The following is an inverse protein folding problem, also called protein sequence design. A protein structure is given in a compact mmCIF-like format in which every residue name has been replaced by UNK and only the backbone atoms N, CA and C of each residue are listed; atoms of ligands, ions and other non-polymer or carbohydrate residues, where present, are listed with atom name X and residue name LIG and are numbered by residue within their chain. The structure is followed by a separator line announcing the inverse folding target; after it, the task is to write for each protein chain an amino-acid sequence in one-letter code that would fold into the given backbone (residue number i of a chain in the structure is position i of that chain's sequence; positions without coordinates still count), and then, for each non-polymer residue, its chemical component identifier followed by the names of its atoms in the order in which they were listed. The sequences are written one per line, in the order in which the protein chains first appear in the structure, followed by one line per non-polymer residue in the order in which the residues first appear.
data_IF_378943571943
#
_entry.id   IF_378943571943
#
_cell.length_a   1.000
_cell.length_b   1.000
_cell.length_c   1.000
_cell.angle_alpha   90.00
_cell.angle_beta   90.00
_cell.angle_gamma   90.00
#
_symmetry.space_group_name_H-M   'P 1'
#
loop_
_entity.id
_entity.type
_entity.pdbx_description
1 polymer ?
#
# COMPACT_ATOMS: atom_id res chain seq x y z
N UNK A 1 -4.74 0.37 -10.25
CA UNK A 1 -5.26 -1.09 -9.59
C UNK A 1 -4.35 -1.84 -10.01
N UNK A 2 -3.24 -2.41 -10.85
CA UNK A 2 -2.46 -3.38 -11.66
C UNK A 2 -1.51 -4.09 -11.53
N UNK A 3 -0.58 -2.84 -11.21
CA UNK A 3 0.85 -3.64 -10.94
C UNK A 3 1.28 -4.50 -9.32
N UNK A 4 0.40 -4.46 -8.61
CA UNK A 4 0.58 -5.27 -7.56
C UNK A 4 -0.15 -6.56 -7.47
N UNK A 5 -0.97 -6.95 -8.09
CA UNK A 5 -1.61 -8.31 -8.64
C UNK A 5 -0.82 -8.80 -9.53
N UNK A 6 0.20 -8.24 -10.59
CA UNK A 6 1.64 -8.82 -11.27
C UNK A 6 2.74 -9.16 -10.41
N UNK A 7 2.49 -8.81 -9.60
CA UNK A 7 3.81 -8.96 -8.58
C UNK A 7 3.42 -10.27 -7.96
N UNK A 8 2.40 -10.09 -7.05
CA UNK A 8 1.74 -11.08 -6.58
C UNK A 8 1.69 -12.39 -7.52
N UNK A 9 1.03 -12.14 -8.11
CA UNK A 9 0.96 -13.81 -9.49
C UNK A 9 2.38 -14.17 -9.55
N UNK A 10 3.27 -12.99 -9.93
CA UNK A 10 4.53 -13.81 -10.24
C UNK A 10 5.66 -14.26 -8.87
N UNK A 11 5.64 -13.73 -7.95
CA UNK A 11 5.18 -14.32 -6.81
C UNK A 11 5.38 -15.98 -6.69
N UNK A 12 3.81 -16.18 -6.89
CA UNK A 12 3.04 -17.45 -6.75
C UNK A 12 3.32 -18.35 -7.37
N UNK A 13 3.69 -18.15 -9.17
CA UNK A 13 3.90 -18.88 -10.41
C UNK A 13 5.56 -19.16 -9.79
N UNK A 14 6.72 -18.43 -9.46
CA UNK A 14 8.02 -18.65 -9.48
C UNK A 14 8.08 -19.91 -7.88
N UNK A 15 7.22 -19.45 -6.83
CA UNK A 15 7.16 -20.66 -5.75
C UNK A 15 6.46 -22.27 -6.21
N UNK A 16 5.54 -22.17 -7.47
CA UNK A 16 5.15 -23.66 -8.06
C UNK A 16 6.47 -24.31 -8.44
N UNK A 17 6.75 -23.67 -9.30
CA UNK A 17 7.98 -24.06 -9.93
C UNK A 17 8.96 -24.54 -9.15
N UNK A 18 9.33 -23.95 -8.36
CA UNK A 18 10.45 -24.01 -6.91
C UNK A 18 9.88 -25.42 -6.34
N UNK A 19 8.77 -25.57 -6.04
CA UNK A 19 8.00 -26.51 -5.67
C UNK A 19 8.12 -28.13 -6.14
N UNK A 20 8.04 -27.91 -7.71
CA UNK A 20 8.20 -28.67 -8.63
C UNK A 20 9.29 -29.67 -8.93
N UNK A 21 10.60 -28.33 -9.03
CA UNK A 21 11.64 -28.78 -9.06
C UNK A 21 12.46 -29.66 -7.90
N UNK A 22 12.00 -29.62 -6.16
CA UNK A 22 12.98 -29.69 -5.22
C UNK A 22 11.71 -31.72 -5.57
N UNK A 23 10.31 -31.72 -5.63
CA UNK A 23 9.66 -32.87 -6.30
C UNK A 23 10.54 -33.84 -7.13
N UNK A 24 10.75 -33.37 -8.35
CA UNK A 24 11.57 -34.40 -9.25
C UNK A 24 12.96 -34.42 -8.78
N UNK A 25 13.48 -33.59 -8.08
CA UNK A 25 14.90 -33.39 -7.67
C UNK A 25 15.07 -35.39 -6.65
N UNK A 26 14.36 -34.80 -5.63
CA UNK A 26 13.68 -36.33 -5.06
C UNK A 26 13.25 -37.14 -5.14
N UNK A 27 12.82 -37.80 -6.14
CA UNK A 27 11.89 -38.60 -6.94
C UNK A 27 13.49 -39.04 -7.60
N UNK A 28 14.27 -38.53 -8.35
CA UNK A 28 15.64 -39.03 -8.96
C UNK A 28 16.38 -39.61 -8.08
N UNK A 29 16.81 -38.84 -6.85
CA UNK A 29 17.61 -39.19 -5.69
C UNK A 29 17.05 -40.53 -4.71
N UNK A 30 15.94 -40.71 -4.84
CA UNK A 30 15.13 -42.44 -4.48
C UNK A 30 15.71 -43.36 -5.63
N UNK A 31 15.74 -42.63 -6.82
CA UNK A 31 16.33 -44.03 -7.74
C UNK A 31 17.72 -44.48 -7.62
N UNK A 32 18.46 -43.27 -7.27
CA UNK A 32 19.93 -43.94 -7.09
C UNK A 32 19.79 -44.78 -6.28
N UNK A 33 19.68 -44.22 -4.83
CA UNK A 33 19.40 -44.85 -3.56
C UNK A 33 19.23 -46.71 -3.98
N UNK A 34 18.20 -46.82 -4.90
CA UNK A 34 17.79 -48.31 -4.91
C UNK A 34 19.01 -48.95 -6.02
N UNK A 35 19.14 -48.53 -7.08
CA UNK A 35 20.54 -49.01 -7.56
C UNK A 35 21.64 -48.92 -7.31
N UNK A 36 22.19 -48.41 -5.50
CA UNK A 36 23.62 -48.26 -5.29
C UNK A 36 22.72 -49.60 -4.23
N UNK A 37 22.31 -50.31 -3.86
CA UNK A 37 21.55 -51.28 -3.18
C UNK A 37 22.20 -52.90 -3.23
N UNK A 38 22.73 -52.49 -4.37
CA UNK A 38 23.41 -53.79 -5.29
C UNK A 38 24.65 -54.03 -5.22
N UNK A 39 25.68 -52.78 -5.02
CA UNK A 39 27.03 -52.80 -4.50
C UNK A 39 28.13 -52.83 -3.82
N UNK A 40 29.11 -53.67 -3.97
CA UNK A 40 29.85 -53.60 -2.18
C UNK A 40 30.79 -52.26 -2.15
N UNK A 41 30.64 -51.62 -1.23
CA UNK A 41 31.73 -50.29 -0.61
C UNK A 41 32.92 -50.65 -0.88
N UNK A 42 33.45 -49.63 -1.87
CA UNK A 42 34.77 -49.13 -1.59
C UNK A 42 35.46 -47.69 -2.02
N UNK A 43 35.95 -47.41 -1.44
CA UNK A 43 36.83 -46.01 -1.61
C UNK A 43 36.15 -44.47 -1.12
N UNK A 44 36.25 -44.25 0.08
CA UNK A 44 36.53 -42.98 0.61
C UNK A 44 37.59 -42.04 -0.01
N UNK A 45 37.56 -41.23 -1.49
CA UNK A 45 38.17 -40.63 -1.71
C UNK A 45 37.77 -39.09 -1.86
N UNK A 46 38.63 -38.10 -1.80
CA UNK A 46 38.06 -36.91 -1.14
C UNK A 46 37.33 -36.40 -2.38
N UNK A 47 35.70 -36.18 -2.71
CA UNK A 47 34.80 -35.74 -3.60
C UNK A 47 35.27 -34.11 -3.48
N UNK A 48 35.14 -33.83 -5.07
CA UNK A 48 35.07 -32.54 -5.38
C UNK A 48 33.70 -32.07 -4.82
N UNK A 49 34.02 -30.93 -3.98
CA UNK A 49 32.54 -30.12 -3.39
C UNK A 49 31.00 -30.37 -4.48
N UNK A 50 30.39 -30.98 -4.48
CA UNK A 50 29.59 -30.93 -5.19
C UNK A 50 28.06 -29.93 -5.53
N UNK A 51 28.18 -29.64 -6.66
CA UNK A 51 27.77 -28.07 -7.47
C UNK A 51 26.25 -28.09 -6.87
N UNK A 52 25.63 -29.86 -7.01
CA UNK A 52 24.87 -29.82 -6.79
C UNK A 52 23.99 -29.68 -5.26
N UNK A 53 24.89 -29.60 -4.48
CA UNK A 53 24.26 -29.37 -2.60
C UNK A 53 24.81 -27.87 -2.33
N UNK A 54 25.46 -27.25 -3.35
CA UNK A 54 25.48 -25.81 -3.11
C UNK A 54 24.36 -25.28 -3.87
N UNK A 55 24.00 -25.45 -4.94
CA UNK A 55 22.50 -25.21 -5.81
C UNK A 55 21.30 -25.81 -4.70
N UNK A 56 21.57 -27.05 -3.87
CA UNK A 56 20.45 -26.78 -3.09
C UNK A 56 20.30 -25.79 -2.17
N UNK A 57 21.53 -25.55 -1.43
CA UNK A 57 21.70 -24.67 -0.32
C UNK A 57 20.82 -23.25 -0.82
N UNK A 58 21.53 -22.98 -1.93
CA UNK A 58 21.25 -21.44 -2.71
C UNK A 58 19.22 -21.61 -2.20
N UNK A 59 19.24 -22.40 -3.38
CA UNK A 59 17.34 -22.62 -3.43
C UNK A 59 16.69 -22.39 -2.35
N UNK A 60 17.39 -23.04 -1.06
CA UNK A 60 16.59 -23.33 0.34
C UNK A 60 16.59 -21.52 0.58
N UNK A 61 17.56 -20.56 0.83
CA UNK A 61 17.58 -19.52 1.07
C UNK A 61 17.10 -18.75 0.16
N UNK A 62 16.89 -18.60 -1.16
CA UNK A 62 15.93 -18.01 -2.07
C UNK A 62 14.59 -18.26 -1.51
N UNK A 63 14.15 -19.17 -1.63
CA UNK A 63 12.86 -19.34 -0.84
C UNK A 63 12.52 -19.03 0.03
N UNK A 64 12.91 -19.10 0.80
CA UNK A 64 12.98 -18.49 2.28
C UNK A 64 13.36 -17.10 2.46
N UNK A 65 13.75 -16.30 1.70
CA UNK A 65 13.44 -14.59 1.14
C UNK A 65 12.20 -14.49 0.63
N UNK A 66 12.10 -15.71 -0.59
CA UNK A 66 10.86 -15.12 -1.45
C UNK A 66 9.55 -15.20 -0.41
N UNK A 67 9.38 -16.36 0.74
CA UNK A 67 8.04 -16.21 1.33
C UNK A 67 8.34 -15.65 2.64
N UNK A 68 9.31 -14.69 3.02
CA UNK A 68 9.77 -13.56 4.05
C UNK A 68 9.09 -12.35 3.22
N UNK A 69 9.38 -12.31 2.02
CA UNK A 69 9.18 -11.14 1.65
C UNK A 69 7.65 -11.17 1.27
N UNK A 70 6.93 -12.33 0.97
CA UNK A 70 5.47 -11.81 0.10
C UNK A 70 4.62 -11.92 1.91
N UNK A 71 5.04 -12.86 3.09
CA UNK A 71 4.82 -12.61 4.02
C UNK A 71 4.58 -11.26 4.70
N UNK A 72 5.70 -10.67 4.78
CA UNK A 72 5.95 -8.91 4.76
C UNK A 72 5.29 -7.81 4.28
N UNK A 73 4.71 -7.70 2.93
CA UNK A 73 3.98 -7.53 2.07
C UNK A 73 2.36 -7.76 2.44
N UNK A 74 1.78 -9.06 3.16
CA UNK A 74 0.61 -8.68 3.41
C UNK A 74 0.75 -8.58 4.48
N UNK A 75 1.99 -9.00 5.56
CA UNK A 75 1.73 -8.18 6.68
C UNK A 75 1.13 -6.25 6.39
N UNK A 76 2.32 -5.65 5.89
CA UNK A 76 2.29 -4.42 5.72
C UNK A 76 1.08 -3.85 5.20
N UNK A 77 0.16 -4.76 3.89
CA UNK A 77 -1.30 -4.70 3.74
C UNK A 77 -2.38 -4.79 4.40
N UNK A 78 -2.22 -5.52 5.50
CA UNK A 78 -3.17 -5.73 6.50
C UNK A 78 -3.04 -4.91 7.49
N UNK A 79 -2.11 -4.38 8.05
CA UNK A 79 -1.58 -3.57 9.44
C UNK A 79 -1.93 -2.30 8.24
N UNK A 80 -1.55 -1.12 7.17
CA UNK A 80 -2.61 -0.32 6.33
C UNK A 80 -3.82 -0.64 6.51
N UNK A 81 -4.08 -1.72 6.03
CA UNK A 81 -5.67 -1.64 5.59
C UNK A 81 -6.71 -2.07 7.34
N UNK A 82 -5.94 -2.40 8.43
CA UNK A 82 -6.67 -2.28 9.97
C UNK A 82 -6.12 -0.95 10.63
N UNK A 83 -5.57 -0.37 10.38
CA UNK A 83 -5.35 0.72 10.97
C UNK A 83 -6.22 2.18 10.76
N UNK A 84 -6.08 1.93 8.97
CA UNK A 84 -7.33 2.36 8.63
C UNK A 84 -8.76 2.02 8.77
N UNK A 85 -9.01 0.75 9.42
CA UNK A 85 -10.70 0.38 9.45
C UNK A 85 -10.64 1.01 10.90
N UNK A 86 -9.69 1.09 11.47
CA UNK A 86 -10.03 1.42 12.83
C UNK A 86 -9.48 3.29 13.03
N UNK A 87 -9.18 4.13 12.38
CA UNK A 87 -9.83 5.17 11.67
C UNK A 87 -11.12 5.37 11.36
N UNK A 88 -12.09 6.11 11.90
CA UNK A 88 -13.01 6.13 11.35
C UNK A 88 -13.61 6.78 9.96
N UNK A 89 -12.59 6.61 9.20
CA UNK A 89 -12.58 7.51 8.10
C UNK A 89 -12.36 6.02 6.54
N UNK A 90 -13.56 6.47 5.52
CA UNK A 90 -13.31 5.69 4.57
C UNK A 90 -12.26 6.42 3.65
N UNK A 91 -11.75 4.56 3.24
CA UNK A 91 -10.50 4.78 2.22
C UNK A 91 -10.58 5.57 0.80
N UNK A 92 -11.88 5.95 0.62
CA UNK A 92 -12.13 6.73 -0.55
C UNK A 92 -11.69 7.97 0.40
N UNK A 93 -11.89 8.89 1.14
CA UNK A 93 -11.53 9.88 2.03
C UNK A 93 -9.91 10.34 1.37
N UNK A 94 -9.41 9.23 1.54
CA UNK A 94 -7.99 9.64 1.91
C UNK A 94 -7.21 9.44 0.01
N UNK A 95 -8.11 8.98 -0.64
CA UNK A 95 -7.73 8.49 -2.07
C UNK A 95 -8.24 10.21 -2.48
N UNK A 96 -9.37 10.76 -2.03
CA UNK A 96 -9.57 11.85 -2.46
C UNK A 96 -8.50 12.95 -2.59
N UNK A 97 -8.19 12.50 -1.01
CA UNK A 97 -7.30 13.74 -0.33
C UNK A 97 -5.82 13.70 -0.81
N UNK A 98 -5.13 12.58 -1.21
CA UNK A 98 -3.50 11.76 -1.60
C UNK A 98 -3.52 11.61 -2.84
N UNK A 99 -4.04 10.70 -3.59
CA UNK A 99 -4.04 10.00 -4.46
C UNK A 99 -4.72 10.85 -5.92
N UNK A 100 -5.62 11.09 -5.77
CA UNK A 100 -6.72 11.64 -7.02
C UNK A 100 -5.93 13.12 -7.64
N UNK A 101 -6.26 13.29 -8.53
CA UNK A 101 -6.23 14.75 -9.46
C UNK A 101 -6.73 15.72 -8.60
N UNK A 102 -6.32 16.36 -8.57
CA UNK A 102 -6.42 17.84 -7.44
C UNK A 102 -6.47 17.82 -5.70
N UNK A 103 -6.00 17.18 -5.63
CA UNK A 103 -5.99 16.39 -4.03
C UNK A 103 -5.00 17.72 -3.09
N UNK A 104 -3.97 18.10 -3.78
CA UNK A 104 -3.20 18.92 -3.35
C UNK A 104 -3.43 20.66 -3.31
N UNK A 105 -4.90 20.73 -4.00
CA UNK A 105 -6.14 21.89 -4.27
C UNK A 105 -7.15 21.36 -2.99
N UNK A 106 -7.69 20.55 -3.16
CA UNK A 106 -8.44 20.28 -1.85
C UNK A 106 -7.84 20.10 -0.34
N UNK A 107 -7.12 20.01 -0.17
CA UNK A 107 -6.24 19.83 1.20
C UNK A 107 -5.83 21.60 1.15
N UNK A 108 -5.40 22.33 0.17
CA UNK A 108 -5.36 23.57 1.09
C UNK A 108 -6.63 24.52 1.12
N UNK A 109 -8.00 24.20 0.02
CA UNK A 109 -9.25 24.55 0.47
C UNK A 109 -9.58 24.32 2.05
N UNK A 110 -9.39 22.71 2.72
CA UNK A 110 -9.91 22.16 3.67
C UNK A 110 -8.27 22.83 4.43
N UNK A 111 -7.54 22.95 4.87
CA UNK A 111 -6.41 23.79 5.68
C UNK A 111 -6.93 25.24 5.58
N UNK A 112 -7.13 26.81 4.63
CA UNK A 112 -7.75 27.54 4.60
C UNK A 112 -9.18 27.56 4.91
N UNK A 113 -10.14 26.77 5.26
CA UNK A 113 -11.58 26.20 5.73
C UNK A 113 -11.26 26.57 7.47
N UNK A 114 -10.35 26.14 8.38
CA UNK A 114 -10.12 26.69 9.23
C UNK A 114 -11.10 28.02 10.32
N UNK A 115 -10.70 28.32 9.10
CA UNK A 115 -11.74 29.86 9.32
C UNK A 115 -12.88 30.09 7.99
N UNK A 116 -13.93 30.23 8.77
CA UNK A 116 -15.70 29.99 7.83
C UNK A 116 -14.92 31.28 6.75
N UNK A 117 -15.11 30.33 5.65
CA UNK A 117 -14.87 31.28 4.09
C UNK A 117 -15.93 31.41 2.93
N UNK A 118 -16.33 32.17 2.50
CA UNK A 118 -17.22 31.58 0.60
C UNK A 118 -16.43 31.48 -0.20
N UNK A 119 -17.06 30.98 -1.31
CA UNK A 119 -16.18 30.53 -2.74
C UNK A 119 -15.47 31.50 -2.94
N UNK A 120 -15.54 33.03 -2.87
CA UNK A 120 -15.13 34.20 -3.55
C UNK A 120 -14.00 34.43 -2.80
N UNK A 121 -13.70 34.12 -1.46
CA UNK A 121 -12.57 34.49 -0.45
C UNK A 121 -11.68 33.15 -0.62
N UNK A 122 -12.48 32.30 -0.96
CA UNK A 122 -11.35 30.99 -0.78
C UNK A 122 -10.23 31.36 -2.22
N UNK A 123 -11.41 31.32 -3.63
CA UNK A 123 -10.73 32.02 -4.78
C UNK A 123 -9.57 33.07 -4.65
N UNK A 124 -9.86 34.12 -3.98
CA UNK A 124 -9.05 34.43 -3.71
C UNK A 124 -7.65 34.54 -3.22
N UNK A 125 -7.66 33.81 -1.88
CA UNK A 125 -6.64 33.32 -0.78
C UNK A 125 -6.24 31.95 -1.54
N UNK A 126 -6.43 31.09 -2.05
CA UNK A 126 -5.57 30.27 -3.03
C UNK A 126 -5.45 30.60 -4.14
N UNK A 127 -5.52 31.97 -4.98
CA UNK A 127 -5.39 32.34 -6.57
C UNK A 127 -6.02 31.22 -7.59
N UNK A 128 -6.92 31.24 -6.87
CA UNK A 128 -7.59 29.77 -8.31
C UNK A 128 -9.01 30.47 -8.47
N UNK A 129 -9.16 30.10 -9.83
CA UNK A 129 -10.14 30.41 -10.71
C UNK A 129 -11.55 30.08 -9.97
N UNK A 130 -12.84 31.05 -9.40
CA UNK A 130 -13.73 30.62 -8.62
C UNK A 130 -14.50 29.15 -9.40
N UNK A 131 -14.71 28.43 -10.57
CA UNK A 131 -15.18 27.27 -11.02
C UNK A 131 -14.44 26.22 -11.05
N UNK A 132 -12.91 26.23 -10.31
CA UNK A 132 -12.18 25.61 -10.19
C UNK A 132 -12.76 25.58 -8.23
N UNK A 133 -12.71 26.45 -8.01
CA UNK A 133 -12.64 26.08 -6.32
C UNK A 133 -14.50 25.62 -6.04
N UNK A 134 -15.27 25.98 -7.00
CA UNK A 134 -16.59 25.33 -6.80
C UNK A 134 -16.67 24.46 -7.21
N UNK A 135 -16.49 23.34 -8.03
CA UNK A 135 -15.76 22.21 -8.39
C UNK A 135 -15.38 21.21 -7.24
N UNK A 136 -14.27 21.81 -6.52
CA UNK A 136 -13.72 21.55 -5.53
C UNK A 136 -14.36 21.34 -4.17
N UNK A 137 -15.25 22.54 -3.37
CA UNK A 137 -16.13 22.44 -2.49
C UNK A 137 -17.48 21.34 -2.71
N UNK A 138 -17.72 21.52 -4.18
CA UNK A 138 -18.91 20.51 -4.43
C UNK A 138 -18.08 19.13 -3.51
N UNK A 139 -16.95 18.93 -4.02
CA UNK A 139 -16.91 17.31 -4.01
C UNK A 139 -16.72 17.13 -1.95
N UNK A 140 -15.98 18.24 -2.32
CA UNK A 140 -16.08 18.28 -0.34
C UNK A 140 -16.64 18.24 0.38
N UNK A 141 -18.23 18.84 0.06
CA UNK A 141 -19.61 18.69 0.87
C UNK A 141 -20.18 17.50 0.33
N UNK A 142 -19.56 16.56 -0.82
CA UNK A 142 -20.39 15.34 -0.78
C UNK A 142 -19.70 14.10 -0.34
N UNK A 143 -18.73 14.37 0.44
CA UNK A 143 -17.46 13.72 1.03
C UNK A 143 -17.76 14.02 2.58
N UNK A 144 -18.83 15.16 3.27
CA UNK A 144 -18.96 15.23 4.53
C UNK A 144 -17.91 16.15 5.19
N UNK A 145 -16.60 16.17 4.37
CA UNK A 145 -15.47 17.22 5.15
C UNK A 145 -15.87 18.58 5.39
N UNK A 146 -16.64 19.26 4.39
CA UNK A 146 -17.35 20.68 5.03
C UNK A 146 -18.25 20.66 4.88
N UNK A 147 -19.06 21.72 5.40
CA UNK A 147 -20.72 22.21 5.46
C UNK A 147 -20.99 23.58 5.02
N UNK A 148 -21.99 23.77 4.56
CA UNK A 148 -22.65 25.06 4.75
C UNK A 148 -23.34 25.37 5.61
N UNK A 149 -22.48 27.10 6.13
CA UNK A 149 -23.36 27.66 6.97
C UNK A 149 -23.88 29.22 6.64
N UNK A 150 -24.97 29.30 6.50
CA UNK A 150 -25.91 30.57 6.28
C UNK A 150 -25.50 32.12 7.12
N UNK A 151 -24.94 32.91 6.81
CA UNK A 151 -24.79 34.29 7.72
C UNK A 151 -25.59 35.14 7.66
N UNK A 152 -26.40 35.70 8.34
CA UNK A 152 -27.37 36.88 8.19
C UNK A 152 -28.36 36.37 7.62
N UNK A 153 -29.06 37.07 6.27
CA UNK A 153 -30.21 37.19 5.77
C UNK A 153 -30.47 35.56 4.55
N UNK A 154 -29.64 35.05 4.71
CA UNK A 154 -29.45 34.09 3.73
C UNK A 154 -28.81 33.74 2.82
N UNK A 155 -28.13 35.46 2.23
CA UNK A 155 -27.91 35.62 1.18
C UNK A 155 -26.25 35.06 0.63
N UNK A 156 -25.36 35.10 2.04
CA UNK A 156 -24.43 34.67 1.46
C UNK A 156 -23.74 33.28 2.34
N UNK A 157 -23.10 32.33 0.97
CA UNK A 157 -22.68 30.75 1.82
C UNK A 157 -21.23 31.05 2.60
N UNK A 158 -21.35 30.89 3.99
CA UNK A 158 -20.00 30.43 4.18
C UNK A 158 -19.86 29.45 4.53
N UNK A 159 -18.59 28.41 4.03
CA UNK A 159 -18.29 27.12 4.46
C UNK A 159 -17.26 27.25 5.36
N UNK A 160 -17.54 25.61 6.40
CA UNK A 160 -16.82 25.52 7.66
C UNK A 160 -16.37 23.51 7.53
N UNK A 161 -15.41 23.62 7.98
CA UNK A 161 -15.16 22.54 8.72
C UNK A 161 -16.08 21.38 9.59
N UNK A 162 -16.23 20.38 9.26
CA UNK A 162 -16.70 19.45 10.00
C UNK A 162 -15.95 19.42 10.70
N UNK A 163 -16.47 18.41 12.05
CA UNK A 163 -15.60 17.00 12.68
C UNK A 163 -15.00 16.01 11.75
N UNK A 164 -15.71 16.03 11.05
CA UNK A 164 -14.68 14.84 10.29
C UNK A 164 -13.61 15.37 10.13
N UNK A 165 -13.84 16.98 8.66
CA UNK A 165 -12.98 17.20 7.86
C UNK A 165 -11.48 17.69 8.88
N UNK A 166 -11.87 18.16 10.20
CA UNK A 166 -10.79 18.29 11.18
C UNK A 166 -9.94 17.35 11.47
N UNK A 167 -10.71 15.90 11.77
CA UNK A 167 -9.60 14.90 12.26
C UNK A 167 -8.87 14.05 11.13
N UNK A 168 -9.39 14.51 10.08
CA UNK A 168 -8.71 14.14 8.65
C UNK A 168 -7.04 14.85 8.35
N UNK A 169 -7.86 16.34 8.83
CA UNK A 169 -6.50 17.09 8.61
C UNK A 169 -5.72 16.88 9.67
N UNK A 170 -5.86 16.94 10.76
CA UNK A 170 -5.09 16.08 11.76
C UNK A 170 -4.20 14.78 11.80
N UNK A 171 -4.76 14.07 10.83
CA UNK A 171 -4.24 12.52 10.76
C UNK A 171 -3.23 12.84 9.69
N UNK A 172 -3.62 13.54 8.61
CA UNK A 172 -2.34 13.63 7.59
C UNK A 172 -1.97 14.65 7.93
N UNK A 173 -1.37 15.76 8.86
CA UNK A 173 -0.28 16.03 9.55
C UNK A 173 0.09 14.85 10.11
N UNK A 174 -0.29 14.53 11.11
CA UNK A 174 0.78 13.61 12.04
C UNK A 174 1.40 12.44 11.10
N UNK A 175 0.68 11.55 9.41
CA UNK A 175 1.13 11.38 9.05
C UNK A 175 2.49 11.61 8.29
N UNK A 176 2.83 12.97 8.07
CA UNK A 176 3.76 13.65 7.58
C UNK A 176 4.64 13.91 8.44
N UNK A 177 4.25 14.51 9.44
CA UNK A 177 5.68 14.43 10.55
C UNK A 177 6.47 12.98 10.33
N UNK A 178 5.67 12.01 10.64
CA UNK A 178 6.80 10.60 10.65
C UNK A 178 7.10 10.28 9.63
N UNK A 179 6.71 10.96 8.50
CA UNK A 179 7.20 10.75 6.97
C UNK A 179 8.36 11.39 7.23
N UNK A 180 8.62 12.40 7.38
CA UNK A 180 9.64 13.14 7.49
C UNK A 180 10.41 12.90 8.64
N UNK A 181 10.60 12.19 9.42
CA UNK A 181 11.47 11.80 10.68
C UNK A 181 12.29 10.48 10.75
N UNK A 182 11.93 9.90 9.37
CA UNK A 182 12.82 8.60 9.09
C UNK A 182 13.37 9.11 7.98
#
# INVERSE_FOLDING_TARGET
MRPLNILIYGSLIIAIISTGTWVYMLYSVADTKVMEAGAPLRAEAQAPVDNRVLLMNASSYVAAVAWGGLAAALAYKGIVRSVWSKSMFDYSIFKLLVKMRGSGTRMRILQTLEKPMNRQQLANELRLDWKAVDRHIEILLTYGLIKEVSEGNGRVKHYILTEEGKHVLELLEKLSQISSSS
#
